data_IF_666635626941
#
_entry.id   IF_666635626941
#
_cell.length_a   1.000
_cell.length_b   1.000
_cell.length_c   1.000
_cell.angle_alpha   90.00
_cell.angle_beta   90.00
_cell.angle_gamma   90.00
#
_symmetry.space_group_name_H-M   'P 1'
#
loop_
_entity.id
_entity.type
_entity.pdbx_description
1 polymer ?
#
# COMPACT_ATOMS: atom_id res chain seq x y z
N UNK A 1 6.83 25.12 12.55
CA UNK A 1 5.99 24.38 12.35
C UNK A 1 6.30 23.50 10.92
N UNK A 2 6.12 22.47 11.07
CA UNK A 2 6.45 21.45 10.11
C UNK A 2 4.60 21.69 8.96
N UNK A 3 5.50 21.75 7.63
CA UNK A 3 3.82 21.72 6.08
C UNK A 3 4.21 20.03 6.24
N UNK A 4 2.82 19.64 5.63
CA UNK A 4 2.71 18.71 5.04
C UNK A 4 3.34 18.74 3.66
N UNK A 5 4.58 17.87 2.92
CA UNK A 5 4.56 18.04 1.15
C UNK A 5 3.61 16.54 1.00
N UNK A 6 3.60 17.25 -0.43
CA UNK A 6 2.56 16.32 -1.11
C UNK A 6 3.53 15.03 -2.23
N UNK A 7 3.00 13.70 -1.77
CA UNK A 7 3.97 12.69 -2.44
C UNK A 7 3.48 12.79 -3.52
N UNK A 8 3.86 12.32 -5.12
CA UNK A 8 3.09 12.43 -5.96
C UNK A 8 4.53 11.58 -7.04
N UNK A 9 3.82 10.51 -7.54
CA UNK A 9 5.48 9.69 -8.47
C UNK A 9 4.01 9.28 -9.58
N UNK A 10 4.43 9.11 -10.93
CA UNK A 10 4.05 8.25 -12.00
C UNK A 10 4.44 6.54 -12.27
N UNK A 11 4.71 6.64 -10.99
CA UNK A 11 5.31 5.12 -11.06
C UNK A 11 4.28 4.40 -10.04
N UNK A 12 3.23 4.87 -9.53
CA UNK A 12 2.33 3.67 -9.03
C UNK A 12 1.15 4.97 -9.65
N UNK A 13 -0.28 4.16 -9.46
CA UNK A 13 -1.60 4.33 -9.76
C UNK A 13 -1.83 5.63 -9.02
N UNK A 14 -2.37 6.57 -9.79
CA UNK A 14 -2.77 8.12 -8.98
C UNK A 14 -3.95 7.90 -8.11
N UNK A 15 -4.39 8.79 -7.66
CA UNK A 15 -5.88 9.19 -6.75
C UNK A 15 -7.01 7.80 -7.95
N UNK A 16 -7.60 7.21 -6.63
CA UNK A 16 -8.99 6.17 -7.51
C UNK A 16 -10.00 7.28 -8.03
N UNK A 17 -10.20 6.85 -9.23
CA UNK A 17 -11.01 7.53 -10.08
C UNK A 17 -11.28 9.33 -9.46
N UNK A 18 -9.78 9.72 -9.80
CA UNK A 18 -9.66 11.30 -9.53
C UNK A 18 -9.92 11.93 -8.15
N UNK A 19 -10.24 11.20 -6.78
CA UNK A 19 -10.75 11.58 -5.77
C UNK A 19 -9.94 12.41 -4.91
N UNK A 20 -9.87 13.08 -3.67
CA UNK A 20 -9.57 13.99 -3.70
C UNK A 20 -8.75 13.96 -2.57
N UNK A 21 -7.83 12.86 -2.81
CA UNK A 21 -6.10 12.82 -1.97
C UNK A 21 -5.02 12.65 -2.68
N UNK A 22 -4.14 12.33 -1.97
CA UNK A 22 -2.84 12.31 -2.64
C UNK A 22 -2.30 10.88 -2.40
N UNK A 23 -1.20 10.33 -3.10
CA UNK A 23 -0.77 9.23 -2.80
C UNK A 23 -0.08 8.73 -1.29
N UNK A 24 0.94 9.80 -0.92
CA UNK A 24 1.31 10.09 0.30
C UNK A 24 1.54 11.78 0.93
N UNK A 25 1.40 11.78 2.02
CA UNK A 25 2.26 12.83 2.35
C UNK A 25 3.27 12.95 3.93
N UNK A 26 4.23 13.49 3.37
CA UNK A 26 5.10 13.40 4.22
C UNK A 26 5.45 14.83 5.00
N UNK A 27 5.34 14.39 6.75
CA UNK A 27 5.60 15.54 7.09
C UNK A 27 6.78 15.35 8.53
N UNK A 28 7.94 15.98 8.80
CA UNK A 28 8.86 15.76 9.66
C UNK A 28 9.68 14.33 8.77
N UNK A 29 10.00 13.42 9.45
CA UNK A 29 10.15 12.26 9.24
C UNK A 29 9.74 11.37 9.24
N UNK A 30 8.12 11.69 8.88
CA UNK A 30 7.54 10.63 8.84
C UNK A 30 6.24 10.44 7.09
N UNK A 31 5.99 9.52 6.73
CA UNK A 31 5.60 9.07 5.83
C UNK A 31 3.58 8.71 5.78
N UNK A 32 2.52 9.20 5.05
CA UNK A 32 1.67 8.39 5.63
C UNK A 32 1.19 8.32 3.97
N UNK A 33 1.28 7.05 3.81
CA UNK A 33 0.10 6.44 2.51
C UNK A 33 -0.86 6.01 2.28
N UNK A 34 -1.45 6.61 1.23
CA UNK A 34 -2.71 6.32 1.67
C UNK A 34 -2.90 4.87 1.06
N UNK A 35 -4.50 4.14 1.10
CA UNK A 35 -4.93 2.50 0.83
C UNK A 35 -4.21 2.47 -0.23
N UNK A 36 -3.40 1.37 -0.30
CA UNK A 36 -3.15 0.92 -2.49
C UNK A 36 -3.70 -0.49 -2.39
N UNK A 37 -4.42 -0.24 -3.78
CA UNK A 37 -5.10 -1.76 -4.06
C UNK A 37 -3.66 -2.03 -5.08
N UNK A 38 -4.01 -3.45 -5.64
CA UNK A 38 -3.50 -4.04 -6.47
C UNK A 38 -3.25 -3.71 -7.76
N UNK A 39 -3.49 -3.03 -7.94
CA UNK A 39 -3.78 -1.99 -9.47
C UNK A 39 -2.75 -1.98 -10.25
N UNK A 40 -2.42 -2.60 -11.36
CA UNK A 40 -1.35 -2.28 -12.43
C UNK A 40 -1.27 -0.89 -12.86
N UNK A 41 -0.13 -0.30 -12.98
CA UNK A 41 -0.07 1.05 -13.62
C UNK A 41 -0.48 1.19 -14.75
N UNK A 42 0.06 0.25 -16.09
CA UNK A 42 -0.37 0.45 -17.41
C UNK A 42 -1.93 0.17 -17.67
N UNK A 43 -2.47 -0.75 -16.98
CA UNK A 43 -3.95 -1.87 -17.50
C UNK A 43 -4.46 -0.54 -16.73
N UNK A 44 -4.30 -0.41 -15.48
CA UNK A 44 -5.52 0.62 -14.69
C UNK A 44 -6.59 -0.86 -13.79
N UNK A 45 -5.89 -2.09 -14.28
CA UNK A 45 -6.64 -3.11 -13.86
C UNK A 45 -6.24 -3.64 -12.32
N UNK A 46 -6.73 -4.75 -11.59
CA UNK A 46 -6.13 -5.44 -10.31
C UNK A 46 -5.21 -6.40 -11.46
N UNK A 47 -4.31 -6.57 -10.91
CA UNK A 47 -3.05 -7.88 -11.53
C UNK A 47 -3.85 -9.24 -11.38
N UNK A 48 -4.40 -9.39 -10.91
CA UNK A 48 -5.19 -10.81 -11.35
C UNK A 48 -6.52 -11.06 -9.75
N UNK A 49 -6.63 -11.90 -9.78
CA UNK A 49 -7.92 -12.46 -9.15
C UNK A 49 -7.74 -13.04 -8.00
N UNK A 50 -6.46 -13.09 -7.68
CA UNK A 50 -5.88 -13.92 -6.01
C UNK A 50 -5.60 -13.13 -5.19
N UNK A 51 -5.27 -13.26 -3.82
CA UNK A 51 -4.83 -12.47 -3.04
C UNK A 51 -3.18 -12.05 -3.31
N UNK A 52 -2.70 -13.44 -3.52
CA UNK A 52 -1.19 -13.13 -3.79
C UNK A 52 -1.04 -12.85 -4.92
N UNK A 53 -1.24 -12.81 -5.97
CA UNK A 53 -0.98 -11.40 -7.43
C UNK A 53 -1.37 -10.40 -6.84
N UNK A 54 -2.55 -9.94 -6.28
CA UNK A 54 -2.97 -8.37 -5.89
C UNK A 54 -1.90 -7.67 -4.46
N UNK A 55 -1.97 -9.04 -3.96
CA UNK A 55 -0.49 -8.41 -2.57
C UNK A 55 0.82 -7.85 -3.21
N UNK A 56 1.20 -8.97 -4.00
CA UNK A 56 2.68 -8.38 -4.70
C UNK A 56 2.71 -7.19 -5.42
N UNK A 57 1.08 -6.77 -6.13
CA UNK A 57 1.16 -5.46 -6.89
C UNK A 57 1.50 -4.27 -5.70
N UNK A 58 0.45 -4.47 -4.55
CA UNK A 58 0.44 -3.40 -3.69
C UNK A 58 1.43 -2.92 -3.38
N UNK A 59 2.60 -4.28 -2.81
CA UNK A 59 3.65 -4.03 -2.72
C UNK A 59 4.94 -3.34 -3.56
N UNK A 60 4.70 -3.87 -4.73
CA UNK A 60 5.39 -2.70 -5.61
C UNK A 60 4.82 -1.39 -5.82
N UNK A 61 3.78 -1.29 -5.55
CA UNK A 61 2.83 0.43 -5.66
C UNK A 61 2.94 1.61 -4.34
N UNK A 62 3.30 0.40 -3.63
CA UNK A 62 3.91 1.06 -2.37
C UNK A 62 5.19 1.35 -2.38
N UNK A 63 6.18 0.54 -2.90
CA UNK A 63 7.75 0.57 -3.13
C UNK A 63 7.99 2.10 -3.41
N UNK A 64 7.23 2.18 -4.55
CA UNK A 64 7.37 3.24 -5.57
C UNK A 64 6.83 4.56 -4.92
N UNK A 65 5.63 4.55 -3.82
CA UNK A 65 5.50 5.81 -3.37
C UNK A 65 6.43 6.16 -2.63
N UNK A 66 6.82 5.19 -1.04
CA UNK A 66 7.70 5.54 -0.63
C UNK A 66 9.05 5.98 -1.38
N UNK A 67 9.43 5.21 -2.12
CA UNK A 67 10.64 5.85 -2.41
C UNK A 67 10.92 7.61 -3.07
N UNK A 68 9.47 7.84 -3.92
CA UNK A 68 9.12 9.12 -4.16
C UNK A 68 9.64 10.01 -3.35
N UNK A 69 9.00 9.84 -1.98
CA UNK A 69 9.17 10.24 -0.74
C UNK A 69 10.55 10.56 -0.05
N UNK A 70 11.36 9.00 -0.62
CA UNK A 70 12.56 9.43 0.24
C UNK A 70 12.91 8.58 1.28
N UNK A 71 12.15 7.42 1.57
CA UNK A 71 11.80 6.28 2.33
C UNK A 71 12.03 4.99 1.47
N UNK A 72 11.28 3.77 2.13
CA UNK A 72 11.16 2.38 1.44
C UNK A 72 10.58 1.30 2.35
N UNK A 73 10.16 0.08 1.75
CA UNK A 73 9.38 -0.82 2.57
C UNK A 73 10.36 -0.94 3.56
N UNK A 74 11.69 -1.06 3.58
CA UNK A 74 12.70 -1.32 5.46
C UNK A 74 12.36 -0.04 5.90
N UNK A 75 11.72 0.77 5.81
CA UNK A 75 11.28 2.11 6.63
C UNK A 75 10.14 1.65 7.53
N UNK A 76 8.99 0.94 6.91
CA UNK A 76 7.63 0.89 7.46
C UNK A 76 7.54 0.81 8.66
N UNK A 77 6.63 1.35 8.99
CA UNK A 77 6.52 2.21 10.98
C UNK A 77 5.40 0.65 11.09
N UNK A 78 4.33 0.71 10.40
CA UNK A 78 3.48 0.70 10.45
C UNK A 78 2.22 0.34 9.12
N UNK A 79 1.74 -0.60 8.95
CA UNK A 79 0.28 -1.20 8.05
C UNK A 79 -0.40 -1.34 8.39
N UNK A 80 -1.71 -1.32 7.72
CA UNK A 80 -2.76 -1.80 7.98
C UNK A 80 -3.41 -2.28 6.71
N UNK A 81 -3.68 -3.67 6.65
CA UNK A 81 -4.14 -4.75 5.81
C UNK A 81 -5.36 -4.77 5.92
N UNK A 82 -6.59 -4.66 4.69
CA UNK A 82 -8.12 -4.74 4.50
C UNK A 82 -7.87 -6.33 3.76
N UNK A 83 -8.79 -7.08 4.34
CA UNK A 83 -8.81 -8.04 3.83
C UNK A 83 -10.02 -8.33 3.03
N UNK A 84 -10.96 -8.57 1.89
CA UNK A 84 -12.15 -8.54 1.90
C UNK A 84 -12.85 -10.15 2.30
N UNK A 85 -11.67 -11.28 2.64
CA UNK A 85 -12.20 -12.72 2.76
C UNK A 85 -10.93 -12.61 3.82
N UNK A 86 -11.02 -12.67 5.48
CA UNK A 86 -9.99 -13.71 6.26
C UNK A 86 -9.13 -14.78 6.25
N UNK A 87 -9.59 -15.70 5.25
CA UNK A 87 -9.40 -17.07 4.60
C UNK A 87 -8.29 -16.87 3.74
N UNK A 88 -7.98 -15.22 3.36
CA UNK A 88 -6.69 -15.02 2.48
C UNK A 88 -5.45 -14.75 3.45
N UNK A 89 -5.33 -14.54 4.85
CA UNK A 89 -4.56 -14.30 5.29
C UNK A 89 -3.10 -14.86 5.20
N UNK A 90 -3.38 -15.82 5.53
CA UNK A 90 -2.06 -16.76 5.08
C UNK A 90 -1.45 -16.48 3.67
N UNK A 91 -2.39 -16.83 2.71
CA UNK A 91 -1.63 -16.49 1.66
C UNK A 91 -1.42 -15.06 1.10
N UNK A 92 -1.54 -13.85 1.62
CA UNK A 92 -1.52 -12.44 1.82
C UNK A 92 0.09 -12.73 2.59
N UNK A 93 0.39 -13.27 3.90
CA UNK A 93 1.07 -12.84 4.58
C UNK A 93 2.41 -13.45 3.88
N UNK A 94 2.53 -14.32 3.41
CA UNK A 94 3.86 -15.19 2.57
C UNK A 94 3.86 -14.11 1.59
N UNK A 95 3.21 -13.68 0.65
CA UNK A 95 3.60 -12.32 -0.26
C UNK A 95 4.37 -11.49 0.81
N UNK A 96 3.80 -10.58 1.50
CA UNK A 96 3.83 -9.45 2.29
C UNK A 96 5.35 -9.96 3.44
N UNK A 97 5.62 -11.01 3.92
CA UNK A 97 6.64 -11.12 3.91
C UNK A 97 7.90 -10.80 3.39
N UNK A 98 7.86 -11.04 2.48
CA UNK A 98 9.03 -11.09 1.29
C UNK A 98 9.39 -9.79 0.99
N UNK A 99 8.62 -8.83 1.34
CA UNK A 99 9.15 -7.53 0.78
C UNK A 99 8.95 -6.94 1.97
N UNK A 100 8.60 -7.19 3.62
CA UNK A 100 8.84 -6.32 4.83
C UNK A 100 10.40 -6.50 5.38
N UNK A 101 10.70 -7.84 5.05
CA UNK A 101 12.47 -8.02 5.74
C UNK A 101 12.38 -8.52 6.81
N UNK A 102 13.77 -8.78 7.11
CA UNK A 102 13.59 -8.91 8.94
C UNK A 102 13.12 -8.81 10.20
N UNK A 103 13.17 -6.66 9.93
CA UNK A 103 12.40 -6.08 10.74
C UNK A 103 10.48 -5.43 10.14
N UNK A 104 9.84 -6.77 10.00
CA UNK A 104 8.63 -5.81 10.01
C UNK A 104 8.14 -4.81 10.40
N UNK A 105 6.93 -4.35 9.83
CA UNK A 105 6.10 -2.65 11.09
C UNK A 105 5.57 -3.93 11.48
N UNK A 106 4.57 -2.82 12.40
CA UNK A 106 3.30 -3.07 13.09
C UNK A 106 2.68 -2.80 11.88
N UNK A 107 1.38 -3.96 12.38
CA UNK A 107 0.44 -3.92 12.05
C UNK A 107 -0.48 -4.65 12.40
N UNK A 108 -1.97 -4.48 11.85
CA UNK A 108 -3.48 -4.81 12.04
C UNK A 108 -3.76 -5.38 11.07
N UNK A 109 -4.79 -6.54 10.30
CA UNK A 109 -5.46 -6.75 9.42
C UNK A 109 -6.56 -7.26 10.18
N UNK A 110 -7.26 -6.83 8.67
CA UNK A 110 -8.83 -6.73 9.61
C UNK A 110 -9.76 -7.04 8.35
N UNK A 111 -11.09 -8.16 8.55
CA UNK A 111 -11.90 -8.26 7.44
C UNK A 111 -12.90 -7.76 7.14
N UNK A 112 -12.96 -6.70 5.65
CA UNK A 112 -13.93 -5.87 5.65
C UNK A 112 -14.94 -6.03 4.60
N UNK A 113 -16.09 -5.61 4.47
CA UNK A 113 -17.15 -5.80 3.53
C UNK A 113 -16.93 -5.72 1.92
N UNK A 114 -16.29 -4.83 1.77
CA UNK A 114 -16.40 -4.13 0.29
C UNK A 114 -15.10 -3.51 0.20
N UNK A 115 -14.03 -3.49 -1.13
CA UNK A 115 -13.15 -2.96 -1.51
C UNK A 115 -13.31 -2.46 -2.83
N UNK A 116 -12.83 -1.04 -3.17
CA UNK A 116 -13.14 -1.02 -4.73
C UNK A 116 -12.29 -1.98 -5.72
N UNK A 117 -13.41 -1.73 -6.76
CA UNK A 117 -13.25 -2.61 -7.99
C UNK A 117 -13.22 -3.84 -7.54
N UNK A 118 -13.92 -4.57 -6.81
CA UNK A 118 -13.68 -6.03 -6.26
C UNK A 118 -12.43 -6.46 -5.99
N UNK A 119 -11.74 -5.75 -5.05
CA UNK A 119 -10.36 -5.90 -4.90
C UNK A 119 -10.55 -7.02 -3.62
N UNK A 120 -9.38 -8.02 -3.49
CA UNK A 120 -9.32 -9.23 -2.32
C UNK A 120 -8.29 -8.22 -1.17
N UNK A 121 -7.64 -7.49 -1.18
CA UNK A 121 -6.62 -6.44 -0.40
C UNK A 121 -6.40 -5.33 -0.71
N UNK A 122 -6.46 -4.28 0.34
CA UNK A 122 -5.74 -2.64 0.59
C UNK A 122 -4.72 -2.68 1.21
N UNK A 123 -3.56 -1.92 1.34
CA UNK A 123 -2.71 -1.64 2.39
C UNK A 123 -2.35 -0.20 2.01
N UNK A 124 -2.66 0.68 3.58
CA UNK A 124 -2.06 1.54 3.76
C UNK A 124 -0.76 1.62 4.64
N UNK A 125 -0.21 2.59 4.99
CA UNK A 125 1.52 2.53 5.80
C UNK A 125 1.88 4.19 6.51
N UNK A 126 2.69 3.63 7.40
CA UNK A 126 2.99 4.80 7.60
C UNK A 126 4.92 4.46 7.79
N UNK A 127 5.94 5.12 7.17
CA UNK A 127 6.73 4.79 7.31
C UNK A 127 8.05 6.18 7.62
N UNK A 128 9.11 5.66 8.19
CA UNK A 128 10.35 7.04 8.05
C UNK A 128 11.01 6.91 7.08
N UNK A 129 11.42 8.35 6.86
CA UNK A 129 13.09 8.58 6.01
C UNK A 129 14.09 8.10 6.42
#
# INVERSE_FOLDING_TARGET
>A
MADKDVISTDRAPGPFQGAPYHQAIRIGDLVFVAGQLGIVLDSGELAGETVVEQTEQVMQNMSAILEAAGSGLDKLVKTTVFLLDLADFAAMNEVYARHVGDRPPARSTIGISQLPSGARVEIEAIAHI
#
